data_IF_076120381095
#
_entry.id   IF_076120381095
#
_cell.length_a   1.000
_cell.length_b   1.000
_cell.length_c   1.000
_cell.angle_alpha   90.00
_cell.angle_beta   90.00
_cell.angle_gamma   90.00
#
_symmetry.space_group_name_H-M   'P 1'
#
loop_
_entity.id
_entity.type
_entity.pdbx_description
1 polymer ?
#
# COMPACT_ATOMS: atom_id res chain seq x y z
N UNK A 1 -1.05 -15.35 19.85
CA UNK A 1 -0.25 -15.62 19.21
C UNK A 1 -0.79 -15.41 17.77
N UNK A 2 -1.01 -14.69 17.15
CA UNK A 2 -1.83 -14.81 16.10
C UNK A 2 -1.68 -15.52 14.79
N UNK A 3 -1.84 -16.87 14.24
CA UNK A 3 -0.88 -17.32 13.35
C UNK A 3 -1.95 -17.44 11.96
N UNK A 4 -1.65 -16.66 10.94
CA UNK A 4 -2.50 -16.02 10.00
C UNK A 4 -2.81 -17.73 8.94
N UNK A 5 -1.85 -19.03 9.37
CA UNK A 5 -2.32 -20.24 8.98
C UNK A 5 -4.06 -20.63 9.42
N UNK A 6 -3.97 -20.49 10.70
CA UNK A 6 -5.68 -20.59 11.62
C UNK A 6 -6.40 -19.66 10.51
N UNK A 7 -6.11 -18.65 10.42
CA UNK A 7 -7.73 -17.48 9.47
C UNK A 7 -7.49 -18.19 8.60
N UNK A 8 -6.36 -18.59 7.37
CA UNK A 8 -6.72 -19.43 6.30
C UNK A 8 -7.30 -20.87 6.66
N UNK A 9 -6.94 -21.69 7.77
CA UNK A 9 -6.94 -22.97 7.66
C UNK A 9 -9.20 -22.27 7.91
N UNK A 10 -9.30 -21.88 8.59
CA UNK A 10 -10.45 -21.52 9.13
C UNK A 10 -11.51 -21.35 7.95
N UNK A 11 -11.08 -19.92 6.78
CA UNK A 11 -11.68 -19.67 5.71
C UNK A 11 -11.81 -20.66 4.67
N UNK A 12 -10.58 -21.62 4.74
CA UNK A 12 -10.94 -23.01 3.65
C UNK A 12 -12.15 -24.16 3.88
N UNK A 13 -12.01 -24.00 5.84
CA UNK A 13 -12.52 -24.97 6.25
C UNK A 13 -14.32 -24.30 6.15
N UNK A 14 -14.58 -23.11 5.68
CA UNK A 14 -15.91 -22.20 5.92
C UNK A 14 -16.17 -22.55 4.11
N UNK A 15 -15.24 -21.92 3.48
CA UNK A 15 -15.28 -21.97 1.95
C UNK A 15 -15.79 -23.20 0.91
N UNK A 16 -15.19 -24.38 1.80
CA UNK A 16 -14.97 -25.91 0.92
C UNK A 16 -16.37 -26.71 1.73
N UNK A 17 -16.81 -26.12 2.66
CA UNK A 17 -17.76 -27.12 3.22
C UNK A 17 -18.94 -26.73 3.58
N UNK A 18 -19.02 -25.20 3.48
CA UNK A 18 -20.19 -24.41 3.65
C UNK A 18 -20.78 -24.03 1.95
N UNK A 19 -20.14 -23.95 1.32
CA UNK A 19 -20.56 -23.44 -0.40
C UNK A 19 -19.91 -24.57 -0.56
N UNK A 20 -19.23 -25.11 -1.01
CA UNK A 20 -18.94 -26.74 -2.15
C UNK A 20 -18.13 -26.00 -3.09
N UNK A 21 -17.24 -24.89 -3.42
CA UNK A 21 -16.45 -24.34 -4.05
C UNK A 21 -15.25 -25.04 -4.64
N UNK A 22 -15.26 -25.36 -5.77
CA UNK A 22 -14.16 -25.83 -6.59
C UNK A 22 -12.94 -25.04 -6.15
N UNK A 23 -11.63 -26.03 -5.51
CA UNK A 23 -10.54 -25.54 -5.13
C UNK A 23 -9.81 -24.34 -5.04
N UNK A 24 -10.15 -23.93 -6.84
CA UNK A 24 -9.12 -23.16 -7.47
C UNK A 24 -10.27 -21.80 -7.09
N UNK A 25 -11.34 -21.83 -7.01
CA UNK A 25 -11.98 -20.52 -6.27
C UNK A 25 -11.93 -20.18 -5.12
N UNK A 26 -11.76 -21.38 -3.83
CA UNK A 26 -11.40 -20.85 -2.42
C UNK A 26 -9.91 -20.12 -2.38
N UNK A 27 -8.88 -20.38 -3.25
CA UNK A 27 -7.49 -19.96 -3.12
C UNK A 27 -7.83 -18.25 -3.73
N UNK A 28 -8.31 -18.39 -4.73
CA UNK A 28 -8.63 -17.37 -5.38
C UNK A 28 -9.00 -15.94 -4.44
N UNK A 29 -10.13 -16.60 -3.72
CA UNK A 29 -10.92 -16.05 -2.88
C UNK A 29 -9.96 -15.51 -1.90
N UNK A 30 -9.22 -16.84 -1.39
CA UNK A 30 -7.86 -16.57 0.02
C UNK A 30 -7.29 -15.20 -0.61
N UNK A 31 -6.75 -15.72 -1.32
CA UNK A 31 -5.42 -14.83 -1.85
C UNK A 31 -6.21 -12.98 -2.07
N UNK A 32 -7.54 -13.13 -2.10
CA UNK A 32 -8.16 -11.69 -2.51
C UNK A 32 -8.23 -10.72 -0.99
N UNK A 33 -8.42 -11.93 0.37
CA UNK A 33 -8.87 -11.57 1.54
C UNK A 33 -7.54 -11.60 2.15
N UNK A 34 -6.53 -12.16 2.00
CA UNK A 34 -5.79 -11.77 2.76
C UNK A 34 -4.43 -10.48 1.80
N UNK A 35 -4.79 -10.48 0.65
CA UNK A 35 -4.02 -9.50 -0.19
C UNK A 35 -5.08 -7.51 0.50
N UNK A 36 -6.67 -7.80 0.51
CA UNK A 36 -7.16 -7.18 1.38
C UNK A 36 -6.50 -6.53 2.59
N UNK A 37 -6.51 -7.38 3.46
CA UNK A 37 -6.40 -7.37 4.91
C UNK A 37 -4.42 -6.64 4.79
N UNK A 38 -3.96 -7.44 4.14
CA UNK A 38 -2.76 -6.49 3.98
C UNK A 38 -2.37 -5.36 3.42
N UNK A 39 -3.69 -4.91 2.29
CA UNK A 39 -3.71 -3.37 2.08
C UNK A 39 -4.01 -2.41 3.07
N UNK A 40 -5.34 -2.94 4.12
CA UNK A 40 -5.76 -2.00 5.33
C UNK A 40 -4.56 -2.06 6.60
N UNK A 41 -4.15 -2.75 6.60
CA UNK A 41 -3.09 -2.76 7.64
C UNK A 41 -1.89 -1.96 7.00
N UNK A 42 -1.54 -2.12 5.86
CA UNK A 42 -0.53 -0.80 5.30
C UNK A 42 -1.19 0.25 5.27
N UNK A 43 -2.63 0.87 5.01
CA UNK A 43 -3.26 1.95 4.57
C UNK A 43 -3.45 2.51 6.30
N UNK A 44 -3.59 1.87 7.27
CA UNK A 44 -3.57 1.89 8.83
C UNK A 44 -2.56 2.55 9.20
N UNK A 45 -1.19 2.26 8.81
CA UNK A 45 0.45 2.37 9.05
C UNK A 45 0.29 3.62 8.41
N UNK A 46 -0.03 4.02 7.34
CA UNK A 46 0.54 5.30 6.27
C UNK A 46 -0.28 6.12 6.60
N UNK A 47 -1.62 5.96 7.45
CA UNK A 47 -2.47 7.32 7.65
C UNK A 47 -1.76 7.48 9.29
N UNK A 48 -1.13 6.76 10.29
CA UNK A 48 -0.34 7.04 11.23
C UNK A 48 0.97 7.60 11.37
N UNK A 49 1.34 7.70 10.14
CA UNK A 49 2.84 7.93 10.02
C UNK A 49 2.97 9.25 8.98
N UNK A 50 1.85 9.66 8.09
CA UNK A 50 1.88 10.98 7.21
C UNK A 50 1.08 11.72 8.64
N UNK A 51 0.09 11.36 9.84
CA UNK A 51 -0.06 12.21 10.82
C UNK A 51 1.07 12.97 11.64
N UNK A 52 2.01 11.83 11.89
CA UNK A 52 3.49 12.26 12.81
C UNK A 52 4.45 12.90 12.00
N UNK A 53 4.42 12.44 10.48
CA UNK A 53 5.07 13.55 9.86
C UNK A 53 5.01 14.82 9.71
N UNK A 54 3.56 15.31 9.92
CA UNK A 54 3.07 16.36 9.53
C UNK A 54 3.73 16.80 11.26
N UNK A 55 3.19 16.39 12.66
CA UNK A 55 3.14 16.96 13.80
C UNK A 55 4.76 17.10 13.40
N UNK A 56 5.81 16.29 13.64
CA UNK A 56 7.37 16.44 13.51
C UNK A 56 7.71 17.43 13.08
N UNK A 57 7.45 18.03 11.88
CA UNK A 57 7.97 18.86 10.95
C UNK A 57 7.26 20.28 11.65
N UNK A 58 5.90 20.29 11.69
CA UNK A 58 5.20 21.22 12.39
C UNK A 58 6.11 21.80 13.50
N UNK A 59 6.66 20.82 14.52
CA UNK A 59 7.47 21.18 15.32
C UNK A 59 8.74 21.63 15.38
N UNK A 60 9.71 21.41 14.14
CA UNK A 60 10.58 21.79 14.00
C UNK A 60 10.75 23.20 13.65
N UNK A 61 9.44 23.37 13.05
CA UNK A 61 9.24 24.69 11.77
C UNK A 61 8.65 25.81 13.11
N UNK A 62 8.37 25.38 14.12
CA UNK A 62 8.13 26.40 15.46
C UNK A 62 6.39 26.63 15.42
N UNK A 63 5.70 26.26 14.44
CA UNK A 63 4.64 26.07 14.67
C UNK A 63 3.73 25.22 14.90
N UNK A 64 2.31 25.22 15.29
CA UNK A 64 0.69 24.10 15.61
C UNK A 64 1.11 23.21 14.30
N UNK A 65 0.61 21.75 13.97
CA UNK A 65 0.26 20.80 13.22
C UNK A 65 -0.98 21.06 13.13
N UNK A 66 -1.42 20.39 12.72
CA UNK A 66 -2.95 19.73 12.06
C UNK A 66 -3.86 19.67 13.31
N UNK A 67 -4.65 20.69 13.71
CA UNK A 67 -5.25 20.69 14.95
C UNK A 67 -7.12 20.95 14.85
N UNK A 68 -7.42 21.60 13.76
CA UNK A 68 -9.34 21.13 13.15
C UNK A 68 -9.61 20.60 13.17
N UNK A 69 -9.03 19.46 12.60
CA UNK A 69 -10.44 18.13 12.51
C UNK A 69 -10.37 16.82 13.03
N UNK A 70 -11.24 17.21 13.78
CA UNK A 70 -11.39 15.93 14.98
C UNK A 70 -9.88 16.62 16.37
N UNK A 71 -10.16 15.48 17.76
CA UNK A 71 -9.21 15.92 18.69
C UNK A 71 -7.89 15.93 18.27
N UNK A 72 -7.28 17.13 18.42
CA UNK A 72 -5.47 17.04 17.76
C UNK A 72 -5.34 17.43 16.50
N UNK A 73 -5.99 16.64 15.52
CA UNK A 73 -6.11 16.86 13.91
C UNK A 73 -5.79 15.67 13.38
N UNK A 74 -6.26 14.68 14.68
CA UNK A 74 -6.37 13.19 14.10
C UNK A 74 -6.87 13.08 12.45
N UNK A 75 -7.77 13.63 12.64
CA UNK A 75 -8.61 13.28 11.30
C UNK A 75 -8.70 13.56 10.17
N UNK A 76 -7.34 14.64 10.14
CA UNK A 76 -6.99 15.27 9.15
C UNK A 76 -6.32 14.66 7.69
N UNK A 77 -6.44 13.58 7.88
CA UNK A 77 -5.23 12.75 7.19
C UNK A 77 -6.51 12.07 6.30
N UNK A 78 -7.79 11.40 7.19
CA UNK A 78 -8.93 10.93 6.38
C UNK A 78 -9.25 12.35 5.27
N UNK A 79 -9.89 12.94 6.14
CA UNK A 79 -10.07 14.46 5.12
C UNK A 79 -9.19 14.75 3.72
N UNK A 80 -7.92 15.06 4.15
CA UNK A 80 -6.79 14.68 3.04
C UNK A 80 -7.11 13.03 2.06
N UNK A 81 -6.96 12.57 2.40
CA UNK A 81 -7.47 10.99 1.66
C UNK A 81 -8.83 11.66 0.91
N UNK A 82 -9.45 11.78 1.12
CA UNK A 82 -11.41 11.77 0.61
C UNK A 82 -11.21 13.49 -0.43
N UNK A 83 -10.52 14.16 0.12
CA UNK A 83 -9.88 15.26 -0.97
C UNK A 83 -9.18 15.23 -2.10
N UNK A 84 -8.47 14.19 -1.93
CA UNK A 84 -7.48 13.28 -3.03
C UNK A 84 -8.77 12.41 -3.70
N UNK A 85 -9.71 11.77 -3.65
CA UNK A 85 -10.49 11.07 -4.38
C UNK A 85 -11.51 11.82 -4.89
N UNK A 86 -11.83 13.38 -4.60
CA UNK A 86 -13.03 13.77 -5.27
C UNK A 86 -11.87 14.93 -6.12
N UNK A 87 -10.82 15.10 -6.31
CA UNK A 87 -10.14 15.97 -7.64
C UNK A 87 -10.11 14.86 -8.70
N UNK A 88 -9.81 15.22 -9.92
CA UNK A 88 -10.24 15.57 -11.07
C UNK A 88 -8.63 14.82 -11.36
N UNK A 89 -8.87 14.03 -12.23
CA UNK A 89 -7.64 13.38 -12.64
C UNK A 89 -7.21 13.93 -13.54
N UNK A 90 -6.24 14.90 -13.85
CA UNK A 90 -5.40 15.54 -14.48
C UNK A 90 -4.61 15.02 -15.45
N UNK A 91 -3.96 14.87 -16.58
CA UNK A 91 -2.68 14.54 -17.55
C UNK A 91 -2.31 15.73 -18.03
N UNK A 92 -1.29 15.70 -17.96
CA UNK A 92 -0.70 16.96 -18.97
C UNK A 92 -0.52 16.32 -20.32
N UNK A 93 -0.83 17.55 -21.38
CA UNK A 93 -1.16 17.53 -22.80
C UNK A 93 0.23 16.65 -23.31
N UNK A 94 1.53 17.45 -23.06
CA UNK A 94 2.92 16.77 -23.67
C UNK A 94 3.49 15.58 -23.32
N UNK A 95 3.10 14.88 -22.15
CA UNK A 95 3.34 13.59 -21.62
C UNK A 95 2.75 12.55 -22.36
N UNK A 96 4.04 11.54 -22.24
CA UNK A 96 3.47 10.18 -22.34
C UNK A 96 2.18 9.37 -21.66
N UNK A 97 1.23 9.31 -22.14
CA UNK A 97 0.07 8.97 -21.54
C UNK A 97 0.27 7.46 -20.51
N UNK A 98 1.31 6.64 -21.41
CA UNK A 98 1.15 5.78 -21.15
C UNK A 98 2.19 5.25 -19.68
N UNK A 99 3.38 6.07 -19.97
CA UNK A 99 4.33 5.63 -18.79
C UNK A 99 3.87 6.38 -17.69
N UNK A 100 3.19 8.09 -17.82
CA UNK A 100 2.55 8.50 -16.96
C UNK A 100 1.48 7.81 -15.87
N UNK A 101 0.95 7.44 -16.78
CA UNK A 101 -0.65 6.32 -16.02
C UNK A 101 -0.08 4.83 -15.50
N UNK A 102 1.53 4.14 -16.02
CA UNK A 102 1.87 3.20 -15.02
C UNK A 102 2.90 3.11 -14.65
N UNK A 103 2.90 4.26 -14.11
CA UNK A 103 4.41 4.36 -13.35
C UNK A 103 3.84 4.93 -11.29
N UNK A 104 2.66 5.06 -11.70
CA UNK A 104 1.89 5.18 -9.46
C UNK A 104 1.42 3.90 -9.70
N UNK A 105 1.21 2.99 -10.60
CA UNK A 105 0.70 1.78 -10.30
C UNK A 105 2.07 0.78 -9.73
N UNK A 106 3.45 1.03 -10.48
CA UNK A 106 4.27 -0.17 -10.13
C UNK A 106 4.87 0.40 -8.78
N UNK A 107 5.04 2.07 -8.50
CA UNK A 107 5.06 2.42 -6.71
C UNK A 107 4.45 1.88 -5.92
N UNK A 108 2.70 1.63 -6.14
CA UNK A 108 2.44 1.11 -5.64
C UNK A 108 2.28 -0.20 -5.52
N UNK A 109 2.19 -1.16 -6.46
CA UNK A 109 2.72 -2.42 -6.13
C UNK A 109 3.99 -3.13 -5.65
N UNK A 110 5.01 -2.22 -5.76
CA UNK A 110 6.24 -2.41 -5.07
C UNK A 110 5.83 -1.89 -3.45
N UNK A 111 5.61 -1.07 -3.23
CA UNK A 111 5.76 -0.45 -1.71
C UNK A 111 4.49 -2.00 -0.52
N UNK A 112 3.83 -1.90 -1.60
CA UNK A 112 2.44 -2.99 -0.96
C UNK A 112 3.02 -4.29 -0.96
N UNK A 113 3.89 -4.82 -2.19
CA UNK A 113 4.64 -6.02 -2.42
C UNK A 113 5.83 -6.31 -1.28
N UNK A 114 6.97 -5.11 -0.81
CA UNK A 114 7.41 -5.09 -0.10
C UNK A 114 6.89 -4.92 1.33
N UNK A 115 5.95 -4.49 1.48
CA UNK A 115 5.30 -4.82 3.15
C UNK A 115 4.53 -6.52 2.94
N UNK A 116 4.12 -6.77 2.38
CA UNK A 116 3.50 -8.39 2.44
C UNK A 116 4.59 -9.24 2.44
N UNK A 117 6.02 -9.10 2.64
CA UNK A 117 7.27 -10.17 2.46
C UNK A 117 7.71 -9.71 3.93
N UNK A 118 7.27 -8.47 4.97
CA UNK A 118 7.91 -8.47 5.78
C UNK A 118 7.46 -9.40 7.24
N UNK A 119 8.25 -9.76 8.21
CA UNK A 119 8.34 -11.25 9.11
C UNK A 119 7.47 -10.00 10.42
N UNK A 120 6.16 -10.09 10.21
CA UNK A 120 5.39 -9.27 11.45
C UNK A 120 5.84 -9.94 13.41
N UNK A 121 5.61 -11.24 13.01
CA UNK A 121 5.88 -12.03 14.10
C UNK A 121 6.59 -13.31 14.10
N UNK A 122 7.47 -14.15 14.82
CA UNK A 122 7.31 -15.64 14.95
C UNK A 122 5.98 -16.27 14.33
N UNK A 123 6.35 -16.80 13.15
CA UNK A 123 4.92 -17.72 12.54
C UNK A 123 4.14 -16.76 11.80
N UNK A 124 4.20 -15.02 11.72
CA UNK A 124 3.23 -14.48 11.29
C UNK A 124 3.65 -13.81 9.94
N UNK A 125 3.96 -14.45 9.10
CA UNK A 125 4.12 -13.65 7.70
C UNK A 125 3.19 -14.33 6.92
N UNK A 126 3.48 -13.69 5.57
CA UNK A 126 2.16 -13.58 4.38
C UNK A 126 2.74 -14.60 3.67
N UNK A 127 3.64 -14.68 3.40
CA UNK A 127 4.57 -14.94 2.13
C UNK A 127 6.08 -15.97 2.99
N UNK A 128 6.18 -16.73 3.11
CA UNK A 128 7.61 -17.06 3.13
C UNK A 128 8.27 -18.26 2.18
N UNK A 129 9.43 -17.06 1.84
CA UNK A 129 10.62 -17.60 0.89
C UNK A 129 11.87 -17.83 1.47
N UNK A 130 12.43 -18.51 1.41
CA UNK A 130 13.77 -19.21 1.44
C UNK A 130 15.21 -17.63 0.88
N UNK A 131 14.57 -16.75 0.00
CA UNK A 131 15.43 -15.76 -0.68
C UNK A 131 14.70 -14.59 -0.62
N UNK A 132 13.94 -14.76 0.69
CA UNK A 132 13.48 -13.59 0.89
C UNK A 132 13.69 -12.20 1.05
N UNK A 133 15.21 -11.78 1.66
CA UNK A 133 15.68 -10.66 1.39
C UNK A 133 15.89 -10.08 0.01
N UNK A 134 16.20 -11.14 -0.89
CA UNK A 134 16.25 -10.81 -2.20
C UNK A 134 15.05 -10.19 -3.30
N UNK A 135 14.17 -10.83 -3.03
CA UNK A 135 12.67 -11.05 -3.12
C UNK A 135 12.64 -9.77 -2.85
N UNK A 136 13.02 -9.22 -1.61
CA UNK A 136 12.49 -7.78 -0.85
C UNK A 136 13.06 -6.48 -1.65
N UNK A 137 14.30 -6.76 -2.39
CA UNK A 137 15.25 -5.64 -2.84
C UNK A 137 15.06 -6.02 -4.70
N UNK A 138 14.71 -6.75 -5.05
CA UNK A 138 13.99 -7.01 -6.00
C UNK A 138 12.69 -5.84 -6.37
N UNK A 139 11.85 -6.40 -5.54
CA UNK A 139 10.82 -5.52 -5.73
C UNK A 139 10.50 -4.09 -5.38
N UNK A 140 11.26 -3.60 -4.23
CA UNK A 140 11.68 -2.49 -4.03
C UNK A 140 11.96 -1.90 -4.71
N UNK A 141 13.07 -2.42 -5.98
CA UNK A 141 13.60 -1.67 -7.33
C UNK A 141 12.80 -1.35 -8.26
N UNK A 142 11.26 -2.37 -8.48
CA UNK A 142 10.58 -1.82 -9.23
C UNK A 142 9.59 -0.86 -9.18
N UNK A 143 9.93 -0.33 -7.50
CA UNK A 143 9.45 1.64 -7.02
C UNK A 143 10.01 2.23 -7.68
N UNK A 144 11.74 2.02 -7.42
CA UNK A 144 12.54 3.36 -8.19
C UNK A 144 12.11 3.18 -10.00
N UNK A 145 11.74 2.22 -10.57
CA UNK A 145 11.65 1.88 -11.91
C UNK A 145 10.39 3.06 -12.03
N UNK A 146 9.32 2.74 -11.27
CA UNK A 146 8.02 3.43 -11.15
C UNK A 146 8.39 4.68 -11.03
N UNK A 147 8.90 5.41 -10.26
CA UNK A 147 9.20 7.18 -10.62
C UNK A 147 10.16 7.51 -11.11
N UNK A 148 11.23 6.61 -11.57
CA UNK A 148 11.68 6.91 -12.97
C UNK A 148 10.94 7.63 -14.15
N UNK A 149 10.34 6.44 -14.67
CA UNK A 149 9.20 6.33 -15.35
C UNK A 149 8.49 7.57 -14.95
N UNK A 150 7.34 8.24 -14.24
CA UNK A 150 6.91 8.94 -13.73
C UNK A 150 7.86 10.24 -14.68
N UNK A 151 8.57 10.43 -13.57
CA UNK A 151 9.33 11.30 -14.29
C UNK A 151 10.13 11.51 -15.85
N UNK A 152 10.29 10.45 -16.47
CA UNK A 152 10.29 10.17 -18.00
C UNK A 152 9.11 10.78 -18.56
N UNK A 153 8.06 10.10 -17.82
CA UNK A 153 6.72 10.16 -18.64
C UNK A 153 6.21 11.30 -18.46
N UNK A 154 6.41 12.50 -17.98
CA UNK A 154 5.90 14.04 -17.45
C UNK A 154 6.65 14.51 -19.02
N UNK A 155 7.86 14.50 -19.13
CA UNK A 155 7.93 15.23 -20.26
C UNK A 155 8.52 16.72 -20.02
N UNK A 156 9.01 16.53 -18.73
CA UNK A 156 9.14 18.13 -18.22
C UNK A 156 10.99 17.61 -17.75
N UNK A 157 11.68 18.54 -18.73
CA UNK A 157 13.17 18.52 -18.76
C UNK A 157 13.56 18.76 -17.05
N UNK A 158 13.15 19.29 -16.21
CA UNK A 158 13.25 19.37 -14.94
C UNK A 158 13.18 18.24 -14.37
N UNK A 159 12.45 16.92 -14.52
CA UNK A 159 12.22 15.98 -13.70
C UNK A 159 12.82 14.48 -14.80
N UNK A 160 13.49 14.65 -15.87
CA UNK A 160 14.67 13.68 -16.53
C UNK A 160 15.96 13.84 -15.86
#
# INVERSE_FOLDING_TARGET
MFDFSIVTKWFDALLSQTLGLPGFCTILIECVLVGLLVLTAYALICIVLIFMERKVCAYFQCRLGPMRVGPWGIFQVFADVLKMLIKEIFTVDKSDKLLYAIAPFLVMIASVGTFSFLPWNKGMHVLDFNVGIFLVTAISSIGVLGVFLAGWGSNNKYSV
#
